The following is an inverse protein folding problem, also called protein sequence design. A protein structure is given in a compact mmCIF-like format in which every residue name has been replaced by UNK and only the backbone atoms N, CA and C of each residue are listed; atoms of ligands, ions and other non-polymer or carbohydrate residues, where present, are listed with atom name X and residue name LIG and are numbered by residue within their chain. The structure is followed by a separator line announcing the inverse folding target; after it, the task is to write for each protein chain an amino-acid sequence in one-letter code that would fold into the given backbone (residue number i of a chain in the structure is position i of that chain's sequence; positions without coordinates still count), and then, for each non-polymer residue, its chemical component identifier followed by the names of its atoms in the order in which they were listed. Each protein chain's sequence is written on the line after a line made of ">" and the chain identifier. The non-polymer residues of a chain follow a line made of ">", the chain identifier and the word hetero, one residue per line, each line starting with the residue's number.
data_IF_038996417254
#
_entry.id   IF_038996417254
#
_cell.length_a   1.000
_cell.length_b   1.000
_cell.length_c   1.000
_cell.angle_alpha   90.00
_cell.angle_beta   90.00
_cell.angle_gamma   90.00
#
_symmetry.space_group_name_H-M   'P 1'
#
loop_
_entity.id
_entity.type
_entity.pdbx_description
1 polymer ?
#
# COMPACT_ATOMS: atom_id res chain seq x y z
N UNK A 1 -3.74 -17.83 -7.17
CA UNK A 1 -2.03 -17.43 -6.78
C UNK A 1 -2.32 -15.56 -6.38
N UNK A 2 -2.02 -15.15 -4.92
CA UNK A 2 -2.48 -14.12 -4.42
C UNK A 2 -1.09 -13.43 -3.81
N UNK A 3 -1.11 -12.21 -4.24
CA UNK A 3 -0.17 -10.98 -4.03
C UNK A 3 -0.36 -10.12 -3.28
N UNK A 4 0.64 -9.53 -2.35
CA UNK A 4 0.91 -8.08 -1.43
C UNK A 4 1.33 -7.18 -1.69
N UNK A 5 0.48 -6.48 -2.39
CA UNK A 5 1.24 -5.51 -3.63
C UNK A 5 1.16 -3.98 -2.93
N UNK A 6 0.48 -4.22 -1.79
CA UNK A 6 0.79 -3.08 -0.84
C UNK A 6 0.91 -3.50 0.58
N UNK A 7 2.45 -3.66 1.02
CA UNK A 7 2.83 -4.04 2.02
C UNK A 7 2.99 -2.87 3.10
N UNK A 8 2.73 -2.81 4.56
CA UNK A 8 3.53 -1.99 5.51
C UNK A 8 3.18 -0.28 4.82
N UNK A 9 2.19 -0.01 3.81
CA UNK A 9 2.33 1.11 3.34
C UNK A 9 2.13 2.33 4.36
N UNK A 10 1.66 1.67 5.84
CA UNK A 10 1.06 2.72 6.93
C UNK A 10 2.29 3.40 7.46
N UNK A 11 3.72 2.94 7.45
CA UNK A 11 4.73 2.97 7.97
C UNK A 11 6.04 3.27 7.36
N UNK A 12 6.14 3.49 6.29
CA UNK A 12 6.80 3.85 5.00
C UNK A 12 8.18 4.61 5.58
N UNK A 13 8.15 5.57 6.54
CA UNK A 13 9.26 6.39 6.88
C UNK A 13 10.32 6.55 8.45
N UNK A 14 10.37 5.22 8.63
CA UNK A 14 10.68 5.25 9.85
C UNK A 14 12.25 5.19 9.48
N UNK A 15 12.76 5.82 11.08
CA UNK A 15 14.10 6.15 10.99
C UNK A 15 15.13 5.63 10.14
N UNK A 16 15.08 3.71 10.70
CA UNK A 16 15.82 3.14 9.82
C UNK A 16 16.00 2.42 8.43
N UNK A 17 14.36 3.05 8.12
CA UNK A 17 14.77 3.12 6.29
C UNK A 17 15.38 4.39 5.87
N UNK A 18 15.18 5.51 6.48
CA UNK A 18 15.57 6.88 6.05
C UNK A 18 17.42 6.59 5.85
N UNK A 19 18.13 5.65 6.85
CA UNK A 19 19.51 5.60 6.74
C UNK A 19 19.71 4.16 5.37
N UNK A 20 18.94 2.79 5.75
CA UNK A 20 19.13 1.45 4.34
C UNK A 20 18.87 1.83 3.87
N UNK A 21 17.56 2.85 2.98
CA UNK A 21 17.15 2.75 1.74
C UNK A 21 16.53 4.41 1.63
N UNK A 22 17.32 5.30 1.50
CA UNK A 22 17.25 6.69 1.22
C UNK A 22 16.60 6.96 -0.41
N UNK A 23 17.26 6.48 -1.03
CA UNK A 23 16.09 6.71 -2.29
C UNK A 23 14.62 6.10 -2.53
N UNK A 24 14.62 5.37 -2.08
CA UNK A 24 13.45 4.81 -1.91
C UNK A 24 12.22 5.39 -0.98
N UNK A 25 12.91 5.29 -0.03
CA UNK A 25 12.08 6.45 1.26
C UNK A 25 11.82 8.35 0.66
N UNK A 26 12.93 8.46 -0.07
CA UNK A 26 13.08 9.72 -0.82
C UNK A 26 11.68 9.98 -2.10
N UNK A 27 11.86 8.94 -2.51
CA UNK A 27 10.98 8.63 -3.76
C UNK A 27 8.90 8.43 -3.34
N UNK A 28 9.21 7.56 -2.19
CA UNK A 28 7.75 7.34 -1.83
C UNK A 28 7.41 8.40 -0.77
N UNK A 29 8.22 9.56 -0.26
CA UNK A 29 7.70 11.04 0.08
C UNK A 29 7.37 11.84 -1.13
N UNK A 30 8.32 11.88 -1.68
CA UNK A 30 7.93 12.43 -3.40
C UNK A 30 6.48 12.26 -3.69
N UNK A 31 6.35 11.06 -4.29
CA UNK A 31 4.80 11.24 -4.83
C UNK A 31 4.00 10.31 -3.69
N UNK A 32 3.99 10.18 -2.38
CA UNK A 32 3.21 10.53 -1.72
C UNK A 32 2.42 9.27 -1.14
N UNK A 33 2.97 8.89 -0.26
CA UNK A 33 2.43 7.28 0.83
C UNK A 33 1.10 6.70 -0.27
N UNK A 34 0.05 7.46 -0.37
CA UNK A 34 -0.83 7.04 -0.97
C UNK A 34 -1.32 6.70 -2.47
N UNK A 35 -1.00 7.92 -2.94
CA UNK A 35 -0.83 7.68 -4.74
C UNK A 35 0.28 6.86 -5.12
N UNK A 36 1.52 6.59 -4.03
CA UNK A 36 2.32 5.64 -4.69
C UNK A 36 1.89 4.12 -4.56
N UNK A 37 0.98 3.64 -3.03
CA UNK A 37 0.55 2.61 -3.08
C UNK A 37 -0.89 2.37 -4.04
N UNK A 38 -1.35 3.34 -4.62
CA UNK A 38 -2.82 3.76 -5.75
C UNK A 38 -2.35 3.11 -6.87
N UNK A 39 -0.75 4.02 -7.55
CA UNK A 39 -0.20 3.18 -8.43
C UNK A 39 0.16 1.79 -8.55
N UNK A 40 1.06 1.15 -7.24
CA UNK A 40 1.49 0.19 -7.13
C UNK A 40 0.04 -1.31 -7.82
N UNK A 41 -1.40 -0.67 -7.15
CA UNK A 41 -2.37 -1.23 -6.98
C UNK A 41 -2.94 -1.82 -8.55
N UNK A 42 -2.61 -0.72 -9.07
CA UNK A 42 -3.35 -0.04 -10.48
C UNK A 42 -2.17 -0.99 -11.43
N UNK A 43 -0.78 -1.13 -11.20
CA UNK A 43 0.31 -1.89 -12.41
C UNK A 43 -0.27 -3.31 -12.06
N UNK A 44 -0.18 -3.74 -10.64
CA UNK A 44 -0.71 -5.44 -10.38
C UNK A 44 -2.03 -6.04 -11.07
N UNK A 45 -3.38 -4.57 -10.65
CA UNK A 45 -4.28 -5.32 -11.82
C UNK A 45 -3.91 -5.51 -13.19
N UNK A 46 -3.31 -4.39 -14.05
CA UNK A 46 -2.76 -4.25 -15.56
C UNK A 46 -2.41 -5.35 -15.58
N UNK A 47 -1.09 -5.77 -15.02
CA UNK A 47 -0.54 -7.22 -15.03
C UNK A 47 -1.05 -8.86 -14.74
N UNK A 48 -2.14 -8.70 -14.49
CA UNK A 48 -3.04 -9.46 -14.03
C UNK A 48 -4.92 -8.95 -13.88
N UNK A 49 -5.47 -9.24 -14.38
CA UNK A 49 -6.77 -9.00 -14.06
C UNK A 49 -7.29 -9.43 -13.22
N UNK A 50 -7.37 -11.24 -13.26
CA UNK A 50 -7.67 -12.02 -12.05
C UNK A 50 -6.91 -11.87 -10.85
N UNK A 51 -6.32 -11.62 -10.50
CA UNK A 51 -5.13 -11.70 -8.90
C UNK A 51 -5.90 -11.16 -8.25
N UNK A 52 -6.31 -12.07 -6.89
CA UNK A 52 -6.75 -11.38 -5.67
C UNK A 52 -5.66 -10.31 -5.20
N UNK A 53 -5.50 -9.09 -5.04
CA UNK A 53 -4.99 -7.94 -4.41
C UNK A 53 -5.06 -7.85 -3.04
N UNK A 54 -4.32 -8.04 -2.01
CA UNK A 54 -3.89 -7.62 -0.75
C UNK A 54 -3.70 -6.02 -0.35
N UNK A 55 -4.30 -5.23 0.53
CA UNK A 55 -3.52 -4.54 1.50
C UNK A 55 -2.72 -5.40 2.69
N UNK A 56 -1.88 -5.45 2.65
CA UNK A 56 -1.19 -6.01 4.36
C UNK A 56 -0.75 -4.93 5.82
N UNK A 57 -0.93 -4.62 6.71
CA UNK A 57 -0.23 -4.12 7.42
C UNK A 57 -0.16 -4.67 8.60
N UNK A 58 0.70 -4.68 9.56
CA UNK A 58 0.71 -4.67 11.12
C UNK A 58 -0.17 -3.82 11.95
N UNK A 59 0.00 -2.94 11.67
CA UNK A 59 -0.75 -1.44 12.40
C UNK A 59 -2.23 -1.76 12.22
N UNK A 60 -3.49 -1.80 12.94
CA UNK A 60 -4.42 -1.67 12.90
C UNK A 60 -4.90 -0.22 13.65
N UNK A 61 -4.33 0.22 13.59
CA UNK A 61 -5.10 1.66 14.18
C UNK A 61 -5.56 2.56 12.75
N UNK A 62 -5.97 4.01 13.62
CA UNK A 62 -6.56 4.94 12.47
C UNK A 62 -5.88 5.54 11.52
N UNK A 63 -4.43 4.99 11.53
CA UNK A 63 -3.17 5.29 10.56
C UNK A 63 -3.69 4.28 9.06
N UNK A 64 -3.90 3.14 9.76
CA UNK A 64 -4.04 2.15 8.67
C UNK A 64 -5.45 2.22 7.73
N UNK A 65 -6.49 2.75 8.86
CA UNK A 65 -8.04 3.37 8.35
C UNK A 65 -8.18 4.23 7.22
N UNK A 66 -6.96 5.05 7.54
CA UNK A 66 -6.74 6.12 6.35
C UNK A 66 -6.42 5.77 5.25
N UNK A 67 -5.31 4.17 5.15
CA UNK A 67 -5.11 3.97 3.72
C UNK A 67 -5.98 3.27 3.88
N UNK A 68 -6.54 2.30 3.88
CA UNK A 68 -8.02 1.49 3.74
C UNK A 68 -9.10 2.50 2.95
N UNK A 69 -9.44 3.71 3.48
CA UNK A 69 -10.63 4.68 2.98
C UNK A 69 -9.70 5.27 1.73
N UNK A 70 -8.67 5.56 1.63
CA UNK A 70 -8.34 6.03 0.42
C UNK A 70 -7.69 5.62 -0.77
N UNK A 71 -7.68 4.04 -0.37
CA UNK A 71 -7.38 3.33 -1.45
C UNK A 71 -8.02 3.14 -2.34
N UNK A 72 -8.69 3.99 -3.16
CA UNK A 72 -9.63 3.90 -4.03
C UNK A 72 -9.62 4.24 -6.00
N UNK A 73 -10.27 3.67 -6.40
CA UNK A 73 -10.50 4.32 -7.72
C UNK A 73 -10.85 5.96 -8.34
N UNK A 74 -10.92 6.32 -8.91
CA UNK A 74 -11.66 7.85 -9.31
C UNK A 74 -13.04 7.99 -8.71
N UNK A 75 -13.66 6.63 -8.95
CA UNK A 75 -15.44 6.21 -8.72
C UNK A 75 -15.46 6.12 -7.46
N UNK A 76 -14.23 6.28 -6.64
CA UNK A 76 -14.45 5.44 -5.16
C UNK A 76 -14.86 4.11 -4.61
N UNK A 77 -14.13 3.29 -5.65
CA UNK A 77 -14.49 1.63 -5.91
C UNK A 77 -12.62 1.36 -5.31
N UNK A 78 -12.70 0.52 -4.51
CA UNK A 78 -11.43 -0.02 -3.54
C UNK A 78 -10.65 -0.17 -4.60
N UNK A 79 -9.20 -0.62 -4.98
CA UNK A 79 -8.42 -0.89 -5.52
C UNK A 79 -7.73 -2.68 -5.17
N UNK A 80 -8.07 -3.14 -4.76
CA UNK A 80 -7.92 -4.20 -3.67
C UNK A 80 -9.14 -5.24 -3.04
N UNK A 81 -9.27 -6.01 -2.98
CA UNK A 81 -9.81 -7.60 -3.12
C UNK A 81 -9.71 -7.57 -1.57
N UNK A 82 -9.43 -7.39 -1.12
CA UNK A 82 -9.01 -8.18 0.61
C UNK A 82 -8.02 -7.12 1.35
N UNK A 83 -8.20 -7.30 2.73
CA UNK A 83 -7.52 -6.53 3.64
C UNK A 83 -6.62 -7.88 4.76
N UNK A 84 -5.32 -7.90 4.51
CA UNK A 84 -4.78 -8.87 5.88
C UNK A 84 -4.26 -7.73 6.67
N UNK A 85 -4.39 -8.56 7.89
CA UNK A 85 -3.58 -8.31 9.03
C UNK A 85 -2.56 -9.12 9.78
N UNK A 86 -1.58 -8.38 9.68
CA UNK A 86 -0.10 -9.34 10.15
C UNK A 86 -0.71 -9.88 11.75
N UNK A 87 -0.68 -10.57 12.22
CA UNK A 87 -1.10 -11.32 13.37
C UNK A 87 0.40 -11.52 14.07
N UNK A 88 1.59 -10.11 14.33
CA UNK A 88 2.31 -10.39 14.81
C UNK A 88 2.71 -10.47 16.46
#
# INVERSE_FOLDING_TARGET
>A
YDWDVGNEATHFDRESFLQRAPRMTAMWTEIGQIEFTRRCMEQARAANRDAILLINDYRVDAAYERVIEQLVDANGKRLYDGIGFQSH
#
